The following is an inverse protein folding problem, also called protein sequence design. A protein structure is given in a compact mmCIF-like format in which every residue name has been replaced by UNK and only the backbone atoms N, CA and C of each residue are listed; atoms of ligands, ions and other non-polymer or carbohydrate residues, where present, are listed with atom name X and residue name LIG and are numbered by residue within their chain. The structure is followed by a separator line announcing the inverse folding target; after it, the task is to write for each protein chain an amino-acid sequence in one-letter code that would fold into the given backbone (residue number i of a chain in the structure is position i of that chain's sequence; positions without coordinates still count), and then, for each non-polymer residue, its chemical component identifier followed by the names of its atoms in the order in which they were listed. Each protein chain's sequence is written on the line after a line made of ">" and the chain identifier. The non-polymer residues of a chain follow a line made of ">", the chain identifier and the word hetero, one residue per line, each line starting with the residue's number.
data_IF_295478407211
#
_entry.id   IF_295478407211
#
_cell.length_a   1.000
_cell.length_b   1.000
_cell.length_c   1.000
_cell.angle_alpha   90.00
_cell.angle_beta   90.00
_cell.angle_gamma   90.00
#
_symmetry.space_group_name_H-M   'P 1'
#
loop_
_entity.id
_entity.type
_entity.pdbx_description
1 polymer ?
#
# COMPACT_ATOMS: atom_id res chain seq x y z
N UNK A 1 24.50 -1.67 -9.89
CA UNK A 1 24.18 -1.04 -8.36
C UNK A 1 23.95 0.52 -9.43
N UNK A 2 22.57 0.57 -9.21
CA UNK A 2 22.49 2.07 -9.58
C UNK A 2 22.53 3.20 -8.23
N UNK A 3 23.14 4.25 -8.30
CA UNK A 3 23.16 4.64 -7.22
C UNK A 3 22.30 6.00 -7.20
N UNK A 4 21.36 6.37 -6.34
CA UNK A 4 20.80 7.39 -5.70
C UNK A 4 21.85 8.72 -5.94
N UNK A 5 21.73 9.88 -6.96
CA UNK A 5 22.02 10.92 -6.74
C UNK A 5 21.17 11.83 -6.49
N UNK A 6 21.15 12.78 -4.77
CA UNK A 6 20.32 13.31 -4.42
C UNK A 6 21.06 14.75 -4.56
N UNK A 7 20.72 15.78 -4.93
CA UNK A 7 21.16 17.15 -5.06
C UNK A 7 21.41 17.89 -3.49
N UNK A 8 22.87 18.58 -2.86
CA UNK A 8 22.49 19.21 -1.70
C UNK A 8 21.63 19.72 -1.05
N UNK A 9 20.92 20.25 -2.52
CA UNK A 9 19.47 20.75 -2.39
C UNK A 9 18.47 19.82 -1.83
N UNK A 10 17.83 19.23 -2.83
CA UNK A 10 16.91 17.97 -2.07
C UNK A 10 17.09 17.88 -0.66
N UNK A 11 18.47 16.91 -0.03
CA UNK A 11 18.41 16.67 1.38
C UNK A 11 18.26 17.62 2.18
N UNK A 12 18.28 19.23 1.91
CA UNK A 12 18.05 20.08 2.83
C UNK A 12 17.14 20.76 2.69
N UNK A 13 16.28 20.70 1.93
CA UNK A 13 14.86 21.59 1.69
C UNK A 13 14.02 21.08 1.33
N UNK A 14 13.62 19.40 1.41
CA UNK A 14 12.74 18.65 0.90
C UNK A 14 12.59 17.63 1.58
N UNK A 15 13.92 16.92 2.48
CA UNK A 15 14.33 15.16 3.07
C UNK A 15 14.44 16.07 4.50
N UNK A 16 13.43 16.04 4.74
CA UNK A 16 13.90 17.04 6.25
C UNK A 16 13.91 16.24 7.66
N UNK A 17 13.18 14.85 7.56
CA UNK A 17 13.30 14.05 8.82
C UNK A 17 14.27 12.75 8.41
N UNK A 18 14.59 12.26 9.81
CA UNK A 18 15.42 11.13 9.96
C UNK A 18 14.63 9.82 8.62
N UNK A 19 13.65 9.78 9.31
CA UNK A 19 12.49 8.99 8.89
C UNK A 19 12.14 9.02 7.25
N UNK A 20 12.31 9.86 6.61
CA UNK A 20 12.14 10.27 5.06
C UNK A 20 13.52 9.36 4.46
N UNK A 21 14.57 9.84 5.03
CA UNK A 21 16.22 8.72 4.05
C UNK A 21 16.40 7.69 4.47
N UNK A 22 15.51 7.13 5.62
CA UNK A 22 15.33 5.41 5.87
C UNK A 22 14.61 5.03 4.98
N UNK A 23 13.49 5.51 4.61
CA UNK A 23 12.75 4.99 3.53
C UNK A 23 13.22 4.91 2.76
N UNK A 24 13.84 5.63 1.96
CA UNK A 24 14.79 6.24 0.54
C UNK A 24 15.50 4.76 0.52
N UNK A 25 16.20 5.07 1.74
CA UNK A 25 17.67 3.00 1.94
C UNK A 25 16.65 2.33 1.49
N UNK A 26 15.66 2.11 2.24
CA UNK A 26 14.98 0.89 2.09
C UNK A 26 14.38 0.38 0.84
N UNK A 27 13.74 1.33 -0.17
CA UNK A 27 13.46 1.15 -1.23
C UNK A 27 15.08 0.95 -2.27
N UNK A 28 15.65 1.07 -2.11
CA UNK A 28 17.26 1.04 -2.56
C UNK A 28 17.98 -0.69 -2.66
N UNK A 29 17.85 -1.00 -1.24
CA UNK A 29 18.04 -2.19 -1.11
C UNK A 29 16.52 -3.52 -1.11
N UNK A 30 15.68 -3.31 -1.15
CA UNK A 30 15.00 -4.21 -2.65
C UNK A 30 14.96 -3.95 -3.73
N UNK A 31 15.66 -2.86 -4.45
CA UNK A 31 15.68 -2.77 -6.04
C UNK A 31 15.00 -2.51 -6.55
N UNK A 32 14.10 -1.11 -5.97
CA UNK A 32 13.46 -0.29 -6.76
C UNK A 32 14.27 1.07 -7.00
N UNK A 33 13.46 1.32 -8.33
CA UNK A 33 14.32 2.24 -9.30
C UNK A 33 13.92 3.68 -9.14
N UNK A 34 13.87 4.63 -8.36
CA UNK A 34 13.64 5.91 -8.09
C UNK A 34 13.36 7.13 -9.53
N UNK A 35 12.43 7.25 -10.18
CA UNK A 35 12.57 8.14 -10.80
C UNK A 35 13.11 9.59 -10.45
N UNK A 36 14.05 9.82 -11.91
CA UNK A 36 15.02 11.20 -11.47
C UNK A 36 14.55 12.20 -11.42
N UNK A 37 13.32 12.56 -12.07
CA UNK A 37 11.94 13.86 -12.43
C UNK A 37 11.13 13.81 -10.76
N UNK A 38 11.29 13.11 -9.48
CA UNK A 38 10.35 13.34 -9.03
C UNK A 38 10.81 14.58 -7.84
N UNK A 39 10.00 15.45 -8.26
CA UNK A 39 9.79 16.03 -7.55
C UNK A 39 8.85 16.40 -6.20
N UNK A 40 9.63 16.81 -4.74
CA UNK A 40 8.69 16.64 -3.40
C UNK A 40 8.74 18.05 -3.42
N UNK A 41 7.63 18.89 -2.50
CA UNK A 41 7.03 19.69 -2.03
C UNK A 41 6.55 19.46 -0.75
N UNK A 42 6.27 19.09 0.14
CA UNK A 42 5.46 19.39 1.47
C UNK A 42 6.20 19.61 2.79
N UNK A 43 5.27 20.40 3.73
CA UNK A 43 5.83 21.23 4.55
C UNK A 43 4.99 21.30 6.03
N UNK A 44 4.36 20.33 6.03
CA UNK A 44 4.03 19.47 7.98
C UNK A 44 2.78 18.56 7.92
N UNK A 45 2.67 17.62 8.82
CA UNK A 45 2.63 16.27 8.24
C UNK A 45 2.91 15.35 7.68
N UNK A 46 4.17 15.56 7.11
CA UNK A 46 5.14 16.37 7.01
C UNK A 46 6.49 15.76 6.37
N UNK A 47 6.42 16.31 4.91
CA UNK A 47 6.39 15.27 4.06
C UNK A 47 4.96 14.05 3.84
N UNK A 48 4.02 14.37 4.53
CA UNK A 48 2.55 13.81 4.46
C UNK A 48 2.77 13.16 3.30
N UNK A 49 2.85 12.05 3.32
CA UNK A 49 2.49 10.67 1.90
C UNK A 49 3.57 10.88 1.15
N UNK A 50 4.74 11.78 1.18
CA UNK A 50 6.10 11.62 0.54
C UNK A 50 5.74 10.47 0.89
N UNK A 51 5.99 9.52 0.18
CA UNK A 51 5.68 8.47 0.22
C UNK A 51 4.48 7.48 -0.07
N UNK A 52 3.51 7.67 -0.27
CA UNK A 52 2.17 7.45 -0.37
C UNK A 52 2.75 7.73 -1.88
N UNK A 53 3.45 8.55 -2.04
CA UNK A 53 4.55 9.28 -3.19
C UNK A 53 5.77 8.23 -2.72
N UNK A 54 5.79 6.61 -2.72
CA UNK A 54 6.08 6.82 -4.34
C UNK A 54 5.39 6.55 -5.42
N UNK A 55 3.90 6.84 -4.72
CA UNK A 55 2.82 6.90 -5.36
C UNK A 55 2.46 5.35 -6.90
N UNK A 56 2.20 4.30 -5.73
CA UNK A 56 2.13 3.43 -6.16
C UNK A 56 3.29 2.57 -6.52
N UNK A 57 4.51 3.24 -7.31
CA UNK A 57 5.50 2.58 -8.09
C UNK A 57 4.59 1.94 -9.25
N UNK A 58 3.81 2.53 -9.43
CA UNK A 58 3.86 2.86 -10.54
C UNK A 58 2.23 3.61 -10.99
N UNK A 59 1.21 3.62 -11.10
CA UNK A 59 -0.24 3.40 -11.15
C UNK A 59 -1.40 3.74 -10.83
N UNK A 60 -1.71 3.17 -9.50
CA UNK A 60 -2.99 3.26 -8.88
C UNK A 60 -3.18 3.90 -7.74
N UNK A 61 -4.08 5.20 -8.17
CA UNK A 61 -3.78 6.52 -7.24
C UNK A 61 -4.84 6.04 -6.13
N UNK A 62 -4.48 6.74 -4.91
CA UNK A 62 -5.69 6.23 -3.80
C UNK A 62 -6.42 6.98 -3.99
N UNK A 63 -7.75 6.42 -3.11
CA UNK A 63 -8.95 6.62 -3.33
C UNK A 63 -9.43 6.92 -1.56
N UNK A 64 -10.38 8.06 -1.15
CA UNK A 64 -10.76 8.17 0.30
C UNK A 64 -12.03 7.89 -0.07
N UNK A 65 -12.77 7.22 0.68
CA UNK A 65 -14.01 6.66 0.84
C UNK A 65 -13.91 7.12 2.62
N UNK A 66 -15.85 7.33 2.70
CA UNK A 66 -16.32 7.36 3.95
C UNK A 66 -17.19 6.62 4.39
N UNK A 67 -16.98 6.32 5.40
CA UNK A 67 -17.29 4.69 6.07
C UNK A 67 -18.01 4.98 7.12
N UNK A 68 -19.05 4.44 7.80
CA UNK A 68 -19.96 4.55 9.13
C UNK A 68 -19.60 3.13 9.69
N UNK A 69 -18.77 3.95 11.12
CA UNK A 69 -18.67 3.10 12.13
C UNK A 69 -19.36 2.95 13.19
N UNK A 70 -19.85 1.77 13.69
CA UNK A 70 -21.25 1.30 14.85
C UNK A 70 -20.33 1.01 16.20
N UNK A 71 -20.53 1.55 16.95
CA UNK A 71 -20.01 1.17 18.37
C UNK A 71 -21.43 0.97 19.20
N UNK A 72 -20.91 0.55 20.44
CA UNK A 72 -22.14 0.33 21.62
C UNK A 72 -22.41 2.04 22.10
N UNK A 73 -21.38 3.00 21.74
CA UNK A 73 -22.51 4.65 21.70
C UNK A 73 -23.06 5.22 20.81
N UNK A 74 -23.33 4.48 19.50
CA UNK A 74 -24.22 5.10 17.96
C UNK A 74 -22.85 4.70 17.33
N UNK A 75 -23.21 5.57 15.99
CA UNK A 75 -22.23 5.65 14.64
C UNK A 75 -21.39 6.91 14.35
N UNK A 76 -21.05 6.94 14.44
CA UNK A 76 -20.03 7.63 13.72
C UNK A 76 -19.72 7.80 11.92
N UNK A 77 -19.46 8.74 10.82
CA UNK A 77 -18.71 9.03 10.11
C UNK A 77 -17.27 9.08 10.04
N UNK A 78 -16.81 8.33 9.64
CA UNK A 78 -14.95 8.15 9.29
C UNK A 78 -15.05 8.40 7.96
N UNK A 79 -13.47 8.41 7.04
CA UNK A 79 -12.67 8.51 5.98
C UNK A 79 -11.78 7.82 6.51
N UNK A 80 -11.63 6.53 5.26
CA UNK A 80 -10.65 5.75 5.32
C UNK A 80 -9.84 6.33 3.87
N UNK A 81 -8.45 5.94 3.90
CA UNK A 81 -7.39 5.83 1.96
C UNK A 81 -7.66 4.56 1.78
N UNK A 82 -8.27 4.00 0.77
CA UNK A 82 -7.72 2.78 0.20
C UNK A 82 -7.26 3.11 -1.06
N UNK A 83 -6.20 2.21 -1.28
CA UNK A 83 -5.08 1.73 -1.95
C UNK A 83 -5.37 0.96 -3.02
N UNK A 84 -5.39 1.65 -3.92
CA UNK A 84 -6.02 0.23 -4.84
C UNK A 84 -5.52 -0.77 -5.67
N UNK A 85 -5.62 -1.83 -5.54
CA UNK A 85 -4.95 -2.88 -6.38
C UNK A 85 -4.51 -3.02 -7.94
N UNK A 86 -3.52 -2.97 -8.07
CA UNK A 86 -3.15 -3.25 -9.38
C UNK A 86 -3.70 -4.81 -10.22
N UNK A 87 -4.20 -4.51 -11.17
CA UNK A 87 -5.60 -6.02 -11.78
C UNK A 87 -6.64 -6.79 -11.00
N UNK A 88 -6.46 -5.09 -10.09
CA UNK A 88 -8.36 -5.98 -9.25
C UNK A 88 -9.06 -5.96 -10.42
N UNK A 89 -9.64 -5.50 -11.31
CA UNK A 89 -10.80 -6.35 -12.30
C UNK A 89 -10.34 -7.39 -13.03
N UNK A 90 -9.16 -7.97 -12.89
CA UNK A 90 -8.61 -9.44 -13.13
C UNK A 90 -9.22 -10.47 -12.21
N UNK A 91 -8.75 -9.86 -10.96
CA UNK A 91 -9.25 -10.56 -9.50
C UNK A 91 -10.71 -10.58 -9.56
N UNK A 92 -11.41 -9.76 -10.08
CA UNK A 92 -13.50 -9.87 -9.40
C UNK A 92 -13.68 -10.79 -10.97
N UNK A 93 -13.26 -10.79 -11.97
CA UNK A 93 -13.40 -11.34 -13.35
C UNK A 93 -12.92 -13.19 -13.14
N UNK A 94 -11.92 -13.46 -12.32
CA UNK A 94 -11.13 -14.51 -11.96
C UNK A 94 -11.80 -15.19 -10.76
N UNK A 95 -12.42 -14.55 -9.85
CA UNK A 95 -12.95 -14.70 -8.30
C UNK A 95 -14.37 -15.86 -9.15
N UNK A 96 -15.29 -14.50 -10.17
CA UNK A 96 -16.46 -15.22 -10.94
C UNK A 96 -16.37 -16.21 -11.15
N UNK A 97 -15.13 -17.33 -11.54
CA UNK A 97 -14.71 -18.29 -12.41
C UNK A 97 -14.33 -19.35 -11.62
N UNK A 98 -13.71 -18.89 -10.59
CA UNK A 98 -12.78 -19.93 -9.15
C UNK A 98 -13.28 -19.37 -7.89
N UNK A 99 -14.30 -19.82 -7.28
CA UNK A 99 -15.18 -19.77 -5.87
C UNK A 99 -13.88 -19.67 -5.04
N UNK A 100 -12.86 -20.37 -5.00
CA UNK A 100 -11.46 -20.74 -4.03
C UNK A 100 -10.90 -19.78 -3.67
N UNK A 101 -10.83 -18.60 -4.66
CA UNK A 101 -10.65 -17.33 -4.49
C UNK A 101 -11.21 -16.79 -3.29
N UNK A 102 -12.55 -16.74 -2.79
CA UNK A 102 -12.70 -15.91 -2.07
C UNK A 102 -11.75 -16.23 -0.31
N UNK A 103 -11.67 -17.75 -0.20
CA UNK A 103 -11.24 -18.20 0.55
C UNK A 103 -9.53 -17.08 0.69
N UNK A 104 -8.73 -17.82 0.07
CA UNK A 104 -7.72 -16.47 -0.06
C UNK A 104 -7.81 -15.49 0.02
N UNK A 105 -8.89 -14.59 -0.27
CA UNK A 105 -9.73 -13.03 -0.11
C UNK A 105 -9.59 -13.10 1.12
N UNK A 106 -10.43 -13.53 1.96
CA UNK A 106 -10.89 -13.63 3.33
C UNK A 106 -8.98 -13.81 4.30
N UNK A 107 -8.49 -14.61 3.80
CA UNK A 107 -6.90 -14.99 4.73
C UNK A 107 -6.42 -13.89 4.51
N UNK A 108 -6.23 -13.12 3.40
CA UNK A 108 -5.59 -11.80 3.11
C UNK A 108 -6.31 -10.53 3.83
N UNK A 109 -7.41 -10.53 3.89
CA UNK A 109 -8.30 -9.69 4.91
C UNK A 109 -7.68 -9.66 6.53
N UNK A 110 -7.91 -11.15 6.85
CA UNK A 110 -7.20 -10.89 8.57
C UNK A 110 -6.21 -10.92 8.76
N UNK A 111 -5.35 -10.18 7.92
CA UNK A 111 -3.91 -9.48 8.14
C UNK A 111 -4.00 -8.50 8.11
N UNK A 112 -3.84 -7.89 9.11
CA UNK A 112 -3.98 -6.78 9.78
C UNK A 112 -2.39 -6.06 10.26
N UNK A 113 -1.93 -4.82 10.01
CA UNK A 113 -0.31 -4.33 10.40
C UNK A 113 -0.63 -3.47 11.12
N UNK A 114 -0.36 -3.09 12.81
CA UNK A 114 -0.57 -2.24 13.56
C UNK A 114 0.51 -1.04 14.22
N UNK A 115 0.42 0.01 13.66
CA UNK A 115 1.91 0.80 14.65
C UNK A 115 1.08 1.65 15.88
N UNK A 116 1.43 1.80 16.56
CA UNK A 116 1.00 2.74 17.83
C UNK A 116 2.07 3.49 18.44
N UNK A 117 2.30 4.72 18.19
CA UNK A 117 3.63 5.68 18.93
C UNK A 117 3.12 6.66 19.40
N UNK A 118 3.46 7.27 20.37
CA UNK A 118 3.08 8.24 21.51
C UNK A 118 1.32 8.77 20.97
N UNK A 119 0.42 7.33 21.26
CA UNK A 119 -1.01 8.03 21.21
C UNK A 119 -1.20 8.45 19.61
N UNK A 120 -0.34 8.34 18.81
CA UNK A 120 -0.91 8.05 17.48
C UNK A 120 -0.64 6.57 16.82
N UNK A 121 -1.43 6.17 16.18
CA UNK A 121 -1.93 5.19 15.47
C UNK A 121 -2.22 5.54 13.87
N UNK A 122 -1.23 4.11 13.74
CA UNK A 122 -1.26 3.78 11.84
C UNK A 122 -1.46 2.28 11.97
N UNK A 123 -2.78 1.86 11.24
CA UNK A 123 -2.66 0.25 10.07
C UNK A 123 -3.07 0.20 8.97
N UNK A 124 -2.66 -1.02 9.08
CA UNK A 124 -2.39 -1.02 7.30
C UNK A 124 -3.31 -2.51 7.33
N UNK A 125 -4.16 -2.76 6.50
CA UNK A 125 -5.01 -4.13 6.15
C UNK A 125 -5.56 -4.60 4.65
N UNK A 126 -6.04 -5.42 4.25
CA UNK A 126 -6.48 -5.81 3.07
C UNK A 126 -7.69 -5.76 3.08
N UNK A 127 -8.46 -5.35 2.20
CA UNK A 127 -9.71 -4.90 2.10
C UNK A 127 -10.01 -5.15 0.59
N UNK A 128 -11.95 -5.65 0.32
CA UNK A 128 -12.30 -6.05 -0.95
C UNK A 128 -11.68 -5.16 -2.25
N UNK A 129 -11.35 -4.48 -2.41
CA UNK A 129 -11.23 -3.14 -3.26
C UNK A 129 -9.59 -2.54 -2.95
N UNK A 130 -8.99 -3.01 -1.95
CA UNK A 130 -7.38 -2.39 -1.98
C UNK A 130 -6.81 -2.72 -0.98
N UNK A 131 -5.72 -2.30 -0.57
CA UNK A 131 -5.24 -2.22 1.23
C UNK A 131 -5.63 -0.40 1.81
N UNK A 132 -6.68 -0.77 2.59
CA UNK A 132 -6.79 0.14 3.34
C UNK A 132 -5.84 0.78 4.80
N UNK A 133 -5.38 2.11 4.40
CA UNK A 133 -4.92 2.59 5.55
C UNK A 133 -5.52 3.49 6.84
N UNK A 134 -5.10 2.69 7.91
CA UNK A 134 -6.22 3.56 8.79
C UNK A 134 -5.41 4.54 10.22
N UNK A 135 -6.16 5.49 10.00
CA UNK A 135 -5.00 6.09 11.21
C UNK A 135 -6.28 6.54 12.08
N UNK A 136 -5.84 6.20 13.48
CA UNK A 136 -6.43 5.96 14.85
C UNK A 136 -5.80 7.20 15.83
N UNK A 137 -5.95 8.61 15.22
CA UNK A 137 -5.55 9.77 15.61
C UNK A 137 -4.18 10.50 15.56
N UNK A 138 -3.42 11.56 15.81
CA UNK A 138 -2.03 11.35 15.85
C UNK A 138 -1.63 12.75 14.76
N UNK A 139 -0.50 13.66 15.20
CA UNK A 139 0.42 14.37 13.66
C UNK A 139 1.39 13.84 13.84
N UNK A 140 2.17 12.80 13.94
CA UNK A 140 3.09 12.43 13.99
C UNK A 140 3.11 10.63 13.94
N UNK A 141 3.84 10.35 12.70
CA UNK A 141 3.66 8.53 12.68
C UNK A 141 5.52 8.70 12.12
N UNK A 142 6.06 7.35 12.15
CA UNK A 142 7.19 6.53 11.58
C UNK A 142 6.78 6.13 10.71
N UNK A 143 6.80 6.57 9.73
CA UNK A 143 6.27 6.33 7.97
C UNK A 143 7.54 4.61 7.88
N UNK A 144 8.94 4.64 8.02
CA UNK A 144 9.56 3.69 7.92
C UNK A 144 8.73 2.24 8.76
N UNK A 145 8.40 2.62 9.92
CA UNK A 145 8.17 1.30 10.64
C UNK A 145 6.61 0.54 9.58
N UNK A 146 5.99 1.17 8.74
CA UNK A 146 4.88 0.63 7.94
C UNK A 146 5.04 -0.01 6.79
N UNK A 147 6.12 0.79 6.37
CA UNK A 147 6.67 0.36 4.73
C UNK A 147 6.82 -1.34 4.52
N UNK A 148 7.75 -1.94 5.21
CA UNK A 148 8.46 -3.25 5.80
C UNK A 148 6.29 -4.02 5.19
N UNK A 149 5.68 -4.07 6.42
CA UNK A 149 3.96 -4.42 6.04
C UNK A 149 3.61 -4.14 4.92
N UNK A 150 3.37 -2.98 4.31
CA UNK A 150 3.26 -2.72 2.73
C UNK A 150 4.13 -3.56 2.08
N UNK A 151 5.35 -3.55 2.06
CA UNK A 151 6.02 -4.63 0.75
C UNK A 151 5.44 -5.95 0.53
N UNK A 152 5.13 -6.09 2.31
CA UNK A 152 4.84 -7.94 2.42
C UNK A 152 3.54 -7.88 1.78
N UNK A 153 2.47 -7.14 2.36
CA UNK A 153 0.59 -7.53 1.69
C UNK A 153 0.88 -7.18 0.30
N UNK A 154 1.65 -5.98 -0.38
CA UNK A 154 1.54 -5.64 -2.20
C UNK A 154 2.59 -7.08 -2.70
N UNK A 155 3.21 -7.76 -1.78
CA UNK A 155 3.95 -9.33 -2.98
C UNK A 155 2.59 -10.24 -2.48
N UNK A 156 2.26 -10.66 -1.64
CA UNK A 156 1.55 -11.32 -1.77
C UNK A 156 0.18 -11.21 -2.61
N UNK A 157 -0.38 -10.02 -2.44
CA UNK A 157 -1.76 -9.76 -3.51
C UNK A 157 -0.81 -10.17 -5.11
N UNK A 158 0.62 -9.79 -5.58
CA UNK A 158 1.10 -9.77 -6.87
C UNK A 158 1.13 -11.05 -6.55
N UNK A 159 1.56 -11.95 -5.94
CA UNK A 159 1.78 -13.06 -6.31
C UNK A 159 0.85 -14.28 -6.07
N UNK A 160 -0.47 -14.10 -5.37
CA UNK A 160 -1.76 -14.47 -5.43
C UNK A 160 -2.34 -14.27 -6.91
N UNK A 161 -2.48 -13.05 -7.59
CA UNK A 161 -2.99 -12.73 -8.49
C UNK A 161 -2.24 -12.91 -9.51
N UNK A 162 -1.12 -13.47 -9.96
CA UNK A 162 -0.04 -14.26 -10.50
C UNK A 162 -0.29 -15.84 -10.58
N UNK A 163 -0.93 -16.28 -9.74
CA UNK A 163 -1.15 -17.95 -9.56
C UNK A 163 -2.66 -17.94 -10.20
N UNK A 164 -3.26 -17.01 -10.07
CA UNK A 164 -4.89 -17.50 -10.45
C UNK A 164 -4.91 -17.15 -12.29
N UNK A 165 -4.13 -15.90 -12.47
CA UNK A 165 -3.92 -16.02 -13.67
C UNK A 165 -3.15 -16.84 -14.45
N UNK A 166 -2.07 -17.88 -13.98
CA UNK A 166 -1.64 -19.19 -14.77
C UNK A 166 -2.13 -20.08 -14.29
N UNK A 167 -3.20 -20.61 -13.76
CA UNK A 167 -3.72 -21.19 -13.17
C UNK A 167 -5.26 -21.47 -14.28
N UNK A 168 -5.68 -19.92 -14.65
CA UNK A 168 -6.91 -19.64 -16.10
C UNK A 168 -6.16 -20.33 -17.21
N UNK A 169 -4.63 -19.72 -17.80
CA UNK A 169 -3.69 -20.34 -18.96
C UNK A 169 -3.96 -21.80 -19.30
N UNK A 170 -4.05 -22.83 -17.71
CA UNK A 170 -3.47 -23.85 -17.97
C UNK A 170 -4.69 -24.97 -18.46
N UNK A 171 -5.83 -24.40 -18.03
CA UNK A 171 -7.18 -24.84 -17.79
C UNK A 171 -7.71 -24.41 -19.20
N UNK A 172 -7.44 -23.24 -20.26
CA UNK A 172 -7.75 -23.15 -21.20
C UNK A 172 -7.20 -23.65 -21.99
N UNK A 173 -5.92 -24.15 -21.63
CA UNK A 173 -4.80 -25.04 -22.66
C UNK A 173 -5.30 -26.52 -23.17
N UNK A 174 -5.77 -27.13 -21.68
CA UNK A 174 -6.23 -28.27 -21.50
C UNK A 174 -8.03 -28.69 -21.86
N UNK A 175 -8.87 -27.78 -21.94
CA UNK A 175 -9.80 -27.62 -22.65
C UNK A 175 -9.90 -27.58 -24.16
N UNK A 176 -8.61 -27.32 -24.87
CA UNK A 176 -8.47 -27.06 -26.20
C UNK A 176 -7.51 -28.03 -26.71
N UNK A 177 -7.00 -28.83 -25.86
CA UNK A 177 -6.32 -30.12 -26.11
C UNK A 177 -7.01 -31.81 -26.23
#
# INVERSE_FOLDING_TARGET
>A
MKSLFLTSNTLTQHLQTLDNLMALKMLQDKGHEIPGDLAFEADCWGDTVLELVLGILFSCKPVEREVTRTTSNGSYSDRETVLSLEGYDDWIRLKGVYPEMEEAEEEMRDLEFSCDYMGSGLSISFDADGLVLENSYGESFYVHTILEDFFTLKHMWTETLSYWRKKKIEDLIQENA
#
